data_IF_139231379533
#
_entry.id   IF_139231379533
#
_cell.length_a   1.000
_cell.length_b   1.000
_cell.length_c   1.000
_cell.angle_alpha   90.00
_cell.angle_beta   90.00
_cell.angle_gamma   90.00
#
_symmetry.space_group_name_H-M   'P 1'
#
loop_
_entity.id
_entity.type
_entity.pdbx_description
1 polymer ?
#
# COMPACT_ATOMS: atom_id res chain seq x y z
N UNK A 1 21.87 -32.79 25.27
CA UNK A 1 21.05 -31.35 25.41
C UNK A 1 21.96 -30.49 23.98
N UNK A 2 21.09 -31.03 23.12
CA UNK A 2 21.52 -29.86 21.73
C UNK A 2 20.59 -29.25 21.35
N UNK A 3 21.13 -27.67 21.90
CA UNK A 3 20.39 -26.50 21.72
C UNK A 3 20.28 -26.72 20.22
N UNK A 4 18.93 -27.12 19.27
CA UNK A 4 18.97 -26.42 18.49
C UNK A 4 18.54 -25.07 18.26
N UNK A 5 18.84 -23.97 17.57
CA UNK A 5 18.91 -22.75 18.01
C UNK A 5 18.35 -22.84 16.72
N UNK A 6 16.85 -22.92 16.61
CA UNK A 6 16.18 -22.73 15.16
C UNK A 6 16.78 -21.35 14.69
N UNK A 7 17.04 -20.94 13.96
CA UNK A 7 17.51 -19.45 12.99
C UNK A 7 16.46 -19.54 12.63
N UNK A 8 15.57 -18.51 13.20
CA UNK A 8 14.27 -18.34 13.38
C UNK A 8 14.59 -17.05 11.23
N UNK A 9 14.09 -17.61 10.24
CA UNK A 9 14.44 -16.88 8.86
C UNK A 9 14.27 -15.39 9.38
N UNK A 10 14.50 -14.49 9.03
CA UNK A 10 14.27 -12.85 8.95
C UNK A 10 13.65 -12.48 8.20
N UNK A 11 12.57 -11.99 8.45
CA UNK A 11 11.68 -11.24 7.30
C UNK A 11 12.10 -10.38 6.87
N UNK A 12 12.11 -9.79 5.83
CA UNK A 12 12.48 -8.58 4.93
C UNK A 12 11.49 -7.50 5.72
N UNK A 13 12.12 -6.70 6.27
CA UNK A 13 11.77 -4.90 6.92
C UNK A 13 10.74 -4.55 6.03
N UNK A 14 9.01 -4.29 6.27
CA UNK A 14 7.92 -3.96 5.07
C UNK A 14 8.08 -2.86 4.61
N UNK A 15 8.95 -1.84 4.83
CA UNK A 15 9.45 -0.04 4.13
C UNK A 15 10.48 -0.97 3.31
N UNK A 16 10.65 -1.85 2.97
CA UNK A 16 11.93 -2.11 2.18
C UNK A 16 10.72 -2.46 0.64
N UNK A 17 9.87 -3.01 0.56
CA UNK A 17 8.85 -3.58 -0.23
C UNK A 17 8.24 -2.33 -0.68
N UNK A 18 7.78 -1.37 0.30
CA UNK A 18 7.52 -0.05 -0.02
C UNK A 18 8.50 0.64 -0.81
N UNK A 19 9.50 0.75 -0.43
CA UNK A 19 10.30 1.65 -1.67
C UNK A 19 10.61 1.16 -2.39
N UNK A 20 11.23 -0.12 -2.49
CA UNK A 20 10.94 -1.17 -3.86
C UNK A 20 10.06 -0.97 -4.47
N UNK A 21 8.56 -1.32 -4.60
CA UNK A 21 7.16 -1.04 -5.40
C UNK A 21 7.32 0.59 -5.54
N UNK A 22 7.51 1.70 -4.53
CA UNK A 22 7.61 3.25 -5.05
C UNK A 22 9.14 3.62 -6.12
N UNK A 23 10.04 2.89 -6.40
CA UNK A 23 10.74 2.90 -7.39
C UNK A 23 9.95 2.75 -8.72
N UNK A 24 9.76 1.08 -8.66
CA UNK A 24 9.06 0.72 -9.58
C UNK A 24 7.68 1.65 -10.25
N UNK A 25 6.79 2.00 -9.38
CA UNK A 25 5.93 2.99 -9.65
C UNK A 25 6.44 4.48 -10.68
N UNK A 26 7.42 4.62 -9.69
CA UNK A 26 8.04 5.81 -10.42
C UNK A 26 8.70 5.76 -12.07
N UNK A 27 9.40 4.81 -11.93
CA UNK A 27 9.97 4.41 -13.06
C UNK A 27 8.94 4.53 -14.55
N UNK A 28 7.62 3.65 -14.19
CA UNK A 28 6.76 3.74 -15.48
C UNK A 28 5.72 5.77 -15.08
N UNK A 29 5.76 5.81 -14.11
CA UNK A 29 4.80 7.41 -13.89
C UNK A 29 4.92 7.96 -15.30
N UNK A 30 5.92 8.23 -15.73
CA UNK A 30 6.63 9.14 -17.22
C UNK A 30 6.65 8.46 -18.83
N UNK A 31 6.22 6.81 -18.76
CA UNK A 31 6.08 6.28 -19.60
C UNK A 31 5.00 6.18 -20.29
N UNK A 32 4.33 6.14 -21.98
CA UNK A 32 3.27 5.29 -22.26
C UNK A 32 3.47 3.88 -22.72
N UNK A 33 4.79 3.49 -22.87
CA UNK A 33 5.24 2.74 -23.61
C UNK A 33 4.66 1.29 -23.19
N UNK A 34 4.17 0.51 -24.34
CA UNK A 34 3.14 -0.85 -23.61
C UNK A 34 3.68 -2.12 -23.21
N UNK A 35 5.16 -2.02 -23.86
CA UNK A 35 6.20 -3.30 -23.48
C UNK A 35 6.69 -2.42 -22.40
N UNK A 36 7.20 -1.67 -21.86
CA UNK A 36 7.88 -1.19 -20.78
C UNK A 36 7.15 -1.83 -19.05
N UNK A 37 5.41 -1.14 -19.50
CA UNK A 37 4.57 -1.53 -18.57
C UNK A 37 3.78 -2.85 -18.17
N UNK A 38 3.69 -3.79 -19.61
CA UNK A 38 3.85 -5.47 -19.76
C UNK A 38 5.07 -5.73 -18.66
N UNK A 39 6.16 -5.60 -18.77
CA UNK A 39 7.44 -6.09 -18.83
C UNK A 39 7.30 -5.41 -16.70
N UNK A 40 7.08 -4.26 -16.40
CA UNK A 40 7.08 -3.92 -15.14
C UNK A 40 5.96 -4.58 -14.22
N UNK A 41 5.26 -4.92 -15.16
CA UNK A 41 3.97 -5.77 -14.60
C UNK A 41 4.20 -7.16 -14.10
N UNK A 42 4.52 -7.82 -15.37
CA UNK A 42 5.37 -9.29 -15.29
C UNK A 42 6.18 -9.11 -14.53
N UNK A 43 7.33 -8.54 -14.00
CA UNK A 43 8.37 -8.66 -12.73
C UNK A 43 7.47 -8.60 -11.80
N UNK A 44 6.89 -7.46 -11.13
CA UNK A 44 6.28 -7.18 -10.29
C UNK A 44 4.94 -8.30 -9.66
N UNK A 45 4.26 -9.28 -10.64
CA UNK A 45 3.59 -9.89 -10.43
C UNK A 45 4.21 -11.55 -10.22
N UNK A 46 5.74 -11.61 -10.73
CA UNK A 46 6.53 -12.89 -10.35
C UNK A 46 7.35 -12.56 -9.00
N UNK A 47 7.33 -11.32 -8.87
CA UNK A 47 8.19 -11.23 -7.11
C UNK A 47 6.85 -11.14 -6.40
N UNK A 48 5.11 -10.98 -6.23
CA UNK A 48 4.65 -11.22 -5.71
C UNK A 48 4.22 -12.67 -5.36
N UNK A 49 4.03 -13.04 -6.80
CA UNK A 49 3.87 -14.53 -6.95
C UNK A 49 5.12 -15.70 -5.89
N UNK A 50 6.11 -15.08 -6.26
CA UNK A 50 7.48 -16.19 -5.56
C UNK A 50 7.06 -15.92 -4.04
N UNK A 51 7.24 -14.33 -3.55
CA UNK A 51 6.96 -13.92 -2.34
C UNK A 51 6.39 -13.35 -1.41
N UNK A 52 4.98 -13.47 -2.18
CA UNK A 52 3.36 -13.31 -0.71
C UNK A 52 3.84 -14.50 0.01
N UNK A 53 3.18 -13.45 1.04
CA UNK A 53 2.73 -14.39 3.16
C UNK A 53 1.54 -15.53 2.33
N UNK A 54 1.40 -16.53 3.32
CA UNK A 54 -0.07 -17.08 3.43
C UNK A 54 -0.64 -16.13 4.15
N UNK A 55 -0.77 -15.07 4.08
CA UNK A 55 -1.67 -14.23 5.04
C UNK A 55 -2.78 -13.40 4.43
N UNK A 56 -3.98 -13.15 5.56
CA UNK A 56 -5.49 -12.43 4.18
C UNK A 56 -5.10 -11.27 4.02
N UNK A 57 -4.47 -10.57 4.27
CA UNK A 57 -3.64 -9.51 3.88
C UNK A 57 -2.99 -9.78 2.39
N UNK A 58 -2.30 -10.78 1.91
CA UNK A 58 -1.99 -11.11 0.85
C UNK A 58 -3.08 -11.53 -0.18
N UNK A 59 -4.57 -11.48 -0.08
CA UNK A 59 -5.58 -11.59 -0.96
C UNK A 59 -5.61 -10.44 -1.59
N UNK A 60 -5.43 -9.38 -1.21
CA UNK A 60 -5.52 -7.83 -1.49
C UNK A 60 -5.59 -7.40 -2.97
N UNK A 61 -4.07 -8.11 -3.77
CA UNK A 61 -3.78 -8.34 -4.72
C UNK A 61 -4.88 -8.33 -5.89
N UNK A 62 -5.67 -9.03 -5.44
CA UNK A 62 -7.13 -9.77 -6.35
C UNK A 62 -7.97 -7.32 -6.51
N UNK A 63 -7.71 -7.14 -5.44
CA UNK A 63 -8.45 -6.00 -5.49
C UNK A 63 -7.73 -5.00 -5.86
N UNK A 64 -6.67 -4.59 -6.13
CA UNK A 64 -6.06 -3.77 -6.67
C UNK A 64 -6.01 -4.54 -8.03
N UNK A 65 -5.52 -5.37 -8.78
CA UNK A 65 -6.10 -6.21 -9.99
C UNK A 65 -7.67 -5.55 -10.38
N UNK A 66 -8.69 -5.63 -9.51
CA UNK A 66 -9.86 -5.26 -10.34
C UNK A 66 -10.04 -3.63 -10.35
N UNK A 67 -9.43 -3.16 -9.16
CA UNK A 67 -9.20 -1.77 -9.13
C UNK A 67 -8.56 -0.90 -10.65
N UNK A 68 -7.66 -1.76 -11.07
CA UNK A 68 -6.66 -1.24 -11.94
C UNK A 68 -7.81 -1.81 -13.06
N UNK A 69 -8.21 -2.56 -13.78
CA UNK A 69 -9.33 -2.72 -14.45
C UNK A 69 -10.30 -1.95 -14.70
N UNK A 70 -11.00 -1.80 -13.81
CA UNK A 70 -11.82 -0.29 -13.41
C UNK A 70 -11.27 0.65 -14.13
N UNK A 71 -10.20 1.46 -13.49
CA UNK A 71 -9.32 2.48 -13.80
C UNK A 71 -9.43 2.87 -15.46
N UNK A 72 -8.27 1.57 -16.23
CA UNK A 72 -8.41 1.02 -17.66
C UNK A 72 -10.00 1.11 -18.13
N UNK A 73 -10.84 0.90 -17.98
CA UNK A 73 -12.30 0.65 -18.65
C UNK A 73 -12.88 2.33 -18.62
N UNK A 74 -12.50 2.58 -17.13
CA UNK A 74 -13.39 4.43 -16.95
C UNK A 74 -12.80 5.35 -17.46
N UNK A 75 -11.17 5.02 -17.92
CA UNK A 75 -10.17 6.22 -18.90
C UNK A 75 -10.72 5.85 -20.26
N UNK A 76 -10.87 4.63 -20.74
CA UNK A 76 -11.11 4.78 -22.22
C UNK A 76 -12.65 4.73 -22.35
N UNK A 77 -14.05 4.93 -21.20
CA UNK A 77 -15.15 5.46 -21.32
C UNK A 77 -15.26 6.87 -20.95
N UNK A 78 -14.18 7.62 -20.29
CA UNK A 78 -14.25 9.01 -20.54
C UNK A 78 -13.85 9.54 -21.45
N UNK A 79 -12.74 9.19 -22.26
CA UNK A 79 -12.36 9.65 -23.43
C UNK A 79 -13.51 9.79 -24.65
N UNK A 80 -13.91 8.43 -24.49
CA UNK A 80 -15.24 8.04 -25.37
C UNK A 80 -16.26 9.26 -25.27
N UNK A 81 -16.76 9.64 -24.08
CA UNK A 81 -17.92 10.75 -23.49
C UNK A 81 -17.38 12.13 -23.52
N UNK A 82 -15.97 12.51 -23.49
CA UNK A 82 -15.50 13.60 -23.11
C UNK A 82 -13.87 14.08 -23.77
N UNK A 83 -13.58 12.69 -24.55
CA UNK A 83 -12.49 13.05 -25.07
C UNK A 83 -12.18 13.79 -26.28
N UNK A 84 -10.65 14.72 -26.18
CA UNK A 84 -10.20 15.75 -27.63
C UNK A 84 -10.13 14.84 -28.60
N UNK A 85 -10.81 15.14 -29.86
CA UNK A 85 -11.11 14.97 -30.96
C UNK A 85 -9.73 14.93 -31.39
N UNK A 86 -9.28 13.62 -32.71
CA UNK A 86 -7.57 13.61 -32.86
C UNK A 86 -8.26 13.17 -34.29
N UNK A 87 -7.41 14.50 -35.25
CA UNK A 87 -7.61 13.84 -36.61
C UNK A 87 -7.55 12.87 -37.48
N UNK A 88 -7.13 11.68 -36.61
CA UNK A 88 -6.47 10.30 -37.09
C UNK A 88 -8.03 9.81 -37.77
N UNK A 89 -7.52 8.33 -38.03
CA UNK A 89 -8.45 7.50 -38.36
C UNK A 89 -9.82 7.12 -37.58
N UNK A 90 -10.86 7.27 -38.10
CA UNK A 90 -12.43 7.90 -37.13
C UNK A 90 -12.87 6.27 -37.14
N UNK A 91 -13.06 5.50 -35.63
CA UNK A 91 -13.16 4.62 -35.64
C UNK A 91 -15.13 3.84 -35.55
N UNK A 92 -15.30 4.95 -34.14
CA UNK A 92 -16.53 5.24 -33.97
C UNK A 92 -17.23 6.55 -34.49
N UNK A 93 -18.07 6.89 -35.47
CA UNK A 93 -18.78 7.96 -35.74
C UNK A 93 -20.20 8.21 -35.07
N UNK A 94 -19.58 8.63 -33.50
CA UNK A 94 -20.42 9.33 -32.44
C UNK A 94 -20.64 10.51 -33.27
N UNK A 95 -22.57 11.06 -32.86
CA UNK A 95 -23.07 12.34 -33.35
C UNK A 95 -22.23 13.30 -32.05
N UNK A 96 -22.09 14.45 -32.33
CA UNK A 96 -21.61 15.33 -31.59
C UNK A 96 -22.72 16.28 -30.74
N UNK A 97 -22.83 16.13 -29.25
CA UNK A 97 -23.60 16.95 -28.63
C UNK A 97 -22.82 17.73 -28.44
N UNK A 98 -23.61 19.27 -28.53
CA UNK A 98 -23.08 20.51 -27.98
C UNK A 98 -23.61 20.62 -26.70
N UNK A 99 -22.52 21.54 -25.74
CA UNK A 99 -23.40 21.48 -24.60
C UNK A 99 -23.33 23.09 -24.48
N UNK A 100 -24.54 23.34 -23.34
CA UNK A 100 -24.86 24.83 -23.23
C UNK A 100 -23.86 25.79 -22.69
N UNK A 101 -23.79 27.17 -23.21
CA UNK A 101 -22.69 27.92 -22.92
C UNK A 101 -21.83 28.23 -21.93
N UNK A 102 -22.01 27.36 -21.35
CA UNK A 102 -21.44 27.48 -20.01
C UNK A 102 -20.22 26.59 -19.48
N UNK A 103 -20.65 25.83 -20.49
CA UNK A 103 -19.57 24.27 -20.75
C UNK A 103 -18.61 24.62 -21.94
N UNK A 104 -17.97 26.03 -22.36
CA UNK A 104 -17.90 26.44 -23.82
C UNK A 104 -16.26 25.53 -23.55
N UNK A 105 -16.38 24.69 -24.88
CA UNK A 105 -14.99 24.36 -25.06
C UNK A 105 -15.27 22.63 -24.69
N UNK A 106 -16.43 21.99 -24.28
CA UNK A 106 -16.37 20.55 -23.91
C UNK A 106 -17.64 20.17 -24.97
N UNK A 107 -17.34 19.46 -25.59
CA UNK A 107 -18.01 18.39 -26.62
C UNK A 107 -18.15 17.24 -25.77
N UNK A 108 -19.45 16.96 -25.82
CA UNK A 108 -19.47 15.56 -25.35
C UNK A 108 -20.14 14.15 -26.65
N UNK A 109 -19.37 13.30 -26.83
CA UNK A 109 -19.12 12.19 -28.01
C UNK A 109 -19.19 12.96 -28.98
N UNK A 110 -18.53 12.22 -29.98
CA UNK A 110 -18.57 12.67 -31.35
C UNK A 110 -17.76 11.60 -31.93
N UNK A 111 -16.54 12.30 -33.17
CA UNK A 111 -16.05 11.01 -33.84
C UNK A 111 -14.83 10.67 -33.09
N UNK A 112 -14.45 9.58 -32.28
CA UNK A 112 -13.33 8.62 -32.12
C UNK A 112 -12.71 8.45 -32.63
N UNK A 113 -11.17 8.79 -32.93
CA UNK A 113 -10.12 8.68 -33.40
C UNK A 113 -9.23 7.25 -32.68
N UNK A 114 -8.64 6.10 -33.35
CA UNK A 114 -7.94 5.17 -33.28
C UNK A 114 -6.91 5.42 -32.07
N UNK A 115 -6.00 6.69 -32.75
CA UNK A 115 -5.01 7.18 -31.81
C UNK A 115 -5.56 7.58 -30.22
N UNK A 116 -6.44 8.35 -30.41
CA UNK A 116 -7.40 8.48 -29.09
C UNK A 116 -7.58 7.17 -28.06
N UNK A 117 -8.17 6.39 -28.42
CA UNK A 117 -8.69 5.58 -27.86
C UNK A 117 -7.62 4.54 -27.54
N UNK A 118 -6.24 4.34 -28.39
CA UNK A 118 -5.03 3.60 -27.86
C UNK A 118 -4.24 4.38 -26.59
N UNK A 119 -4.45 5.64 -26.97
CA UNK A 119 -3.84 6.68 -25.81
C UNK A 119 -4.25 6.20 -24.57
N UNK A 120 -5.93 6.79 -24.77
CA UNK A 120 -6.37 6.75 -23.10
C UNK A 120 -6.47 5.10 -22.44
N UNK A 121 -6.24 4.67 -23.42
CA UNK A 121 -6.00 2.72 -23.30
C UNK A 121 -4.78 2.27 -22.30
N UNK A 122 -3.45 3.09 -23.13
CA UNK A 122 -1.94 2.68 -22.54
C UNK A 122 -2.23 3.84 -20.97
N UNK A 123 -2.81 5.25 -21.11
CA UNK A 123 -2.61 6.04 -20.07
C UNK A 123 -3.52 5.40 -18.88
N UNK A 124 -4.31 4.47 -19.37
CA UNK A 124 -5.05 3.61 -18.31
C UNK A 124 -4.69 2.73 -17.59
N UNK A 125 -3.50 1.79 -18.44
CA UNK A 125 -2.59 0.37 -18.60
C UNK A 125 -1.48 1.34 -17.32
N UNK A 126 -1.11 2.28 -17.88
CA UNK A 126 -0.06 3.14 -16.81
C UNK A 126 -0.30 3.01 -15.22
N UNK A 127 -1.72 3.62 -15.25
CA UNK A 127 -2.39 4.12 -14.08
C UNK A 127 -2.50 2.70 -13.28
N UNK A 128 -3.08 1.72 -14.00
CA UNK A 128 -3.63 0.50 -13.38
C UNK A 128 -1.93 -0.41 -13.09
N UNK A 129 -1.15 -0.23 -13.97
CA UNK A 129 0.35 -0.72 -13.54
C UNK A 129 0.80 -0.40 -12.39
N UNK A 130 0.64 1.14 -12.10
CA UNK A 130 1.13 1.86 -10.60
C UNK A 130 0.30 1.50 -9.67
N UNK A 131 -1.09 1.09 -9.70
CA UNK A 131 -2.08 0.56 -8.48
C UNK A 131 -1.25 -0.51 -8.15
N UNK A 132 -1.11 -1.28 -9.28
CA UNK A 132 -1.03 -2.72 -9.33
C UNK A 132 0.72 -2.98 -8.22
N UNK A 133 1.60 -2.17 -8.70
CA UNK A 133 2.64 -1.72 -7.82
C UNK A 133 2.48 -1.74 -5.97
N UNK A 134 1.88 -0.99 -6.02
CA UNK A 134 1.27 -0.49 -4.59
C UNK A 134 0.51 -1.62 -4.22
N UNK A 135 -0.25 -2.38 -4.80
CA UNK A 135 -0.82 -3.31 -4.23
C UNK A 135 -0.18 -4.63 -4.17
N UNK A 136 1.31 -4.68 -5.13
CA UNK A 136 2.02 -5.89 -4.49
C UNK A 136 2.56 -5.20 -3.33
N UNK A 137 3.20 -3.78 -2.89
CA UNK A 137 4.18 -3.53 -1.95
C UNK A 137 2.97 -4.07 -0.46
N UNK A 138 1.34 -3.88 -0.44
CA UNK A 138 0.80 -4.10 0.34
C UNK A 138 0.39 -5.28 0.24
N UNK A 139 0.59 -6.30 -0.68
CA UNK A 139 0.34 -8.02 -0.47
C UNK A 139 1.67 -8.67 0.32
N UNK A 140 2.88 -7.87 -0.13
CA UNK A 140 4.54 -8.42 0.25
C UNK A 140 4.24 -8.06 1.80
N UNK A 141 4.14 -6.81 2.13
CA UNK A 141 4.22 -5.71 3.29
C UNK A 141 3.17 -6.35 4.87
N UNK A 142 3.83 -7.12 5.61
CA UNK A 142 2.91 -6.80 6.80
C UNK A 142 2.17 -5.37 7.21
N UNK A 143 0.77 -5.02 7.30
CA UNK A 143 0.57 -3.89 7.33
C UNK A 143 1.02 -3.43 9.31
N UNK A 144 0.94 -4.62 10.31
CA UNK A 144 0.98 -4.71 11.34
C UNK A 144 2.47 -4.01 11.75
N UNK A 145 3.65 -4.75 11.00
CA UNK A 145 5.05 -4.32 11.51
C UNK A 145 5.26 -3.21 11.00
N UNK A 146 4.46 -2.83 9.54
CA UNK A 146 4.86 -1.34 8.89
C UNK A 146 4.91 -0.58 9.80
N UNK A 147 3.33 -0.61 10.57
CA UNK A 147 2.59 0.41 11.58
C UNK A 147 3.58 0.73 13.04
N UNK A 148 4.40 -0.83 13.54
CA UNK A 148 4.86 -0.75 14.30
C UNK A 148 6.27 0.09 14.07
N UNK A 149 6.71 -0.06 12.64
CA UNK A 149 8.16 0.50 12.11
C UNK A 149 8.07 2.05 12.07
N UNK A 150 6.47 2.81 12.16
CA UNK A 150 6.31 3.59 12.06
C UNK A 150 7.32 5.19 13.06
N UNK A 151 7.96 5.96 12.77
CA UNK A 151 8.42 6.91 13.60
C UNK A 151 7.71 7.46 14.89
N UNK A 152 8.22 7.83 16.30
CA UNK A 152 7.54 7.28 17.75
C UNK A 152 7.06 8.85 17.63
N UNK A 153 6.97 9.80 16.78
CA UNK A 153 6.08 11.06 16.37
C UNK A 153 4.83 10.45 15.92
N UNK A 154 4.61 9.77 15.30
CA UNK A 154 3.60 9.08 14.38
C UNK A 154 2.38 8.01 15.13
N UNK A 155 3.60 7.68 16.52
CA UNK A 155 3.10 6.22 17.30
C UNK A 155 1.77 6.31 17.98
N UNK A 156 1.39 7.45 18.15
CA UNK A 156 0.15 7.30 18.52
C UNK A 156 -1.27 6.99 17.79
N UNK A 157 -0.60 7.64 16.74
CA UNK A 157 -1.37 7.00 15.19
C UNK A 157 -1.34 6.08 15.37
N UNK A 158 -0.25 5.09 15.36
CA UNK A 158 0.06 4.00 14.70
C UNK A 158 -0.77 2.92 15.96
N UNK A 159 -0.39 3.33 16.90
CA UNK A 159 -0.95 2.69 17.95
C UNK A 159 -2.91 1.97 18.20
N UNK A 160 -3.26 3.34 17.61
CA UNK A 160 -4.43 3.68 18.22
C UNK A 160 -5.57 2.77 16.85
N UNK A 161 -4.40 2.94 15.08
CA UNK A 161 -4.61 2.15 13.72
C UNK A 161 -4.20 0.85 14.36
N UNK A 162 -3.10 -0.14 15.22
CA UNK A 162 -3.24 -1.47 15.45
C UNK A 162 -4.36 -1.64 16.06
N UNK A 163 -4.87 -1.03 17.14
CA UNK A 163 -5.92 -1.54 17.91
C UNK A 163 -7.06 -1.04 16.94
N UNK A 164 -7.40 -0.40 16.44
CA UNK A 164 -8.66 -0.54 15.59
C UNK A 164 -8.20 -1.79 14.39
N UNK A 165 -7.32 -1.94 13.58
CA UNK A 165 -7.06 -3.26 13.14
C UNK A 165 -7.58 -3.80 13.50
N UNK A 166 -7.55 -4.57 14.85
CA UNK A 166 -7.34 -5.65 16.05
C UNK A 166 -8.58 -5.81 16.33
N UNK A 167 -9.33 -4.93 16.69
CA UNK A 167 -10.53 -4.96 17.19
C UNK A 167 -11.63 -5.13 15.81
N UNK A 168 -11.42 -4.60 14.56
CA UNK A 168 -12.28 -4.94 13.26
C UNK A 168 -12.78 -5.97 13.45
N UNK A 169 -12.42 -7.19 13.48
CA UNK A 169 -12.33 -8.49 13.09
C UNK A 169 -13.71 -8.81 14.83
N UNK A 170 -12.90 -8.45 15.55
CA UNK A 170 -13.80 -8.83 17.13
C UNK A 170 -15.45 -8.23 16.53
N UNK A 171 -15.27 -6.76 16.29
CA UNK A 171 -16.99 -6.00 15.48
C UNK A 171 -17.34 -7.33 15.41
N UNK A 172 -17.03 -7.80 13.87
CA UNK A 172 -17.71 -8.92 12.85
C UNK A 172 -17.99 -9.89 14.03
N UNK A 173 -17.61 -10.30 14.82
CA UNK A 173 -17.78 -11.70 15.85
C UNK A 173 -18.82 -11.11 16.78
N UNK A 174 -18.81 -10.42 17.42
CA UNK A 174 -19.54 -9.34 18.29
C UNK A 174 -20.91 -9.44 17.13
N UNK A 175 -21.18 -8.32 16.08
CA UNK A 175 -22.38 -8.56 15.43
C UNK A 175 -22.62 -9.83 15.03
N UNK A 176 -22.13 -10.65 14.75
CA UNK A 176 -23.07 -12.36 14.38
C UNK A 176 -23.24 -12.49 15.69
N UNK A 177 -22.85 -12.70 16.40
CA UNK A 177 -23.00 -13.25 17.48
C UNK A 177 -24.37 -12.58 17.84
N UNK A 178 -24.43 -11.42 17.98
CA UNK A 178 -26.08 -11.11 18.32
C UNK A 178 -26.55 -11.44 17.70
N UNK A 179 -26.54 -10.95 16.23
CA UNK A 179 -27.60 -11.73 15.34
C UNK A 179 -27.99 -13.16 15.24
N UNK A 180 -26.98 -14.06 15.69
CA UNK A 180 -27.23 -15.17 15.94
C UNK A 180 -28.04 -15.69 17.32
N UNK A 181 -27.89 -14.50 18.43
CA UNK A 181 -28.55 -14.75 19.62
C UNK A 181 -29.98 -14.40 19.58
N UNK A 182 -30.10 -13.47 18.46
CA UNK A 182 -31.57 -12.93 18.47
C UNK A 182 -32.40 -13.69 17.45
N UNK A 183 -31.99 -14.52 16.53
CA UNK A 183 -32.46 -15.56 15.19
C UNK A 183 -32.87 -16.37 16.25
N UNK A 184 -32.23 -17.01 17.50
CA UNK A 184 -32.75 -18.34 18.20
C UNK A 184 -33.64 -17.41 19.42
N UNK A 185 -33.28 -16.91 19.39
CA UNK A 185 -35.06 -15.59 20.39
C UNK A 185 -36.04 -15.71 19.84
N UNK A 186 -36.58 -16.21 18.13
CA UNK A 186 -37.32 -16.22 17.23
C UNK A 186 -37.74 -14.45 16.76
N UNK A 187 -36.80 -14.22 16.67
CA UNK A 187 -37.18 -12.66 16.07
C UNK A 187 -35.84 -12.36 14.81
N UNK A 188 -36.15 -13.09 13.43
CA UNK A 188 -35.50 -13.24 12.60
C UNK A 188 -35.54 -11.77 11.91
N UNK A 189 -36.35 -11.30 12.23
CA UNK A 189 -36.92 -10.03 10.97
C UNK A 189 -36.34 -8.84 12.03
N UNK A 190 -35.97 -8.90 13.00
CA UNK A 190 -35.14 -7.87 14.00
C UNK A 190 -33.89 -8.14 13.87
N UNK A 191 -33.16 -9.15 13.61
CA UNK A 191 -31.65 -9.77 13.57
C UNK A 191 -30.70 -8.86 12.07
N UNK A 192 -31.92 -8.44 11.51
CA UNK A 192 -31.57 -7.69 10.24
C UNK A 192 -31.72 -6.04 10.43
N UNK A 193 -32.09 -5.61 11.41
CA UNK A 193 -32.40 -4.42 11.88
C UNK A 193 -31.06 -3.51 12.69
N UNK A 194 -30.34 -2.81 11.48
CA UNK A 194 -29.18 -2.24 12.16
C UNK A 194 -29.10 -1.61 13.26
N UNK A 195 -29.94 -1.00 13.74
CA UNK A 195 -29.98 0.03 15.02
C UNK A 195 -30.56 -1.12 16.32
N UNK A 196 -31.27 -2.15 16.19
CA UNK A 196 -31.12 -3.28 17.30
C UNK A 196 -29.97 -4.19 17.55
N UNK A 197 -29.21 -4.35 16.48
CA UNK A 197 -28.06 -4.87 16.38
C UNK A 197 -26.79 -3.96 16.81
N UNK A 198 -26.91 -2.84 16.02
CA UNK A 198 -25.62 -1.65 16.78
C UNK A 198 -25.72 -1.69 18.51
N UNK A 199 -26.95 -1.14 19.22
CA UNK A 199 -26.91 -0.91 20.25
C UNK A 199 -26.18 -2.07 21.29
N UNK A 200 -26.57 -3.27 21.13
CA UNK A 200 -25.32 -4.12 22.02
C UNK A 200 -23.88 -4.31 21.19
N UNK A 201 -23.72 -4.10 20.03
CA UNK A 201 -22.78 -4.45 20.09
C UNK A 201 -21.94 -3.06 20.40
N UNK A 202 -22.13 -1.70 20.31
CA UNK A 202 -21.63 -0.63 20.46
C UNK A 202 -21.19 -0.60 22.26
N UNK A 203 -21.97 -1.22 22.78
CA UNK A 203 -22.15 -1.60 24.37
C UNK A 203 -20.79 -2.52 24.59
N UNK A 204 -20.93 -3.16 24.58
CA UNK A 204 -19.81 -4.40 24.20
C UNK A 204 -18.62 -3.82 23.87
N UNK A 205 -18.18 -3.00 22.65
CA UNK A 205 -17.38 -2.25 22.47
C UNK A 205 -16.63 -1.44 23.12
N UNK A 206 -17.27 -0.36 23.90
CA UNK A 206 -17.03 0.52 24.88
C UNK A 206 -16.75 0.04 26.26
N UNK A 207 -17.25 -0.90 26.62
CA UNK A 207 -16.72 -1.97 27.71
C UNK A 207 -15.59 -2.62 27.70
N UNK A 208 -15.26 -3.32 26.36
CA UNK A 208 -13.78 -3.30 25.63
C UNK A 208 -12.84 -2.61 25.90
N UNK A 209 -13.11 -0.73 25.11
CA UNK A 209 -12.12 0.05 25.36
C UNK A 209 -12.37 0.83 26.28
N UNK A 210 -13.22 0.65 27.36
CA UNK A 210 -13.07 1.25 28.66
C UNK A 210 -11.50 0.05 29.37
N UNK A 211 -11.88 -1.12 29.36
CA UNK A 211 -11.00 -2.20 29.70
C UNK A 211 -9.70 -1.95 29.66
N UNK A 212 -9.71 -1.68 27.70
CA UNK A 212 -8.37 -1.86 27.24
C UNK A 212 -7.63 -0.62 27.65
N UNK A 213 -8.23 0.86 27.95
CA UNK A 213 -7.59 1.79 27.94
C UNK A 213 -7.14 1.57 29.96
N UNK A 214 -8.17 0.98 30.98
CA UNK A 214 -7.21 0.65 31.68
C UNK A 214 -6.35 0.32 32.24
N UNK A 215 -6.33 -1.53 31.32
CA UNK A 215 -5.08 -1.70 31.09
C UNK A 215 -3.69 -0.87 30.73
N UNK A 216 -4.12 0.12 29.82
CA UNK A 216 -3.06 0.33 29.15
C UNK A 216 -2.43 1.92 30.23
N UNK A 217 -3.08 2.39 30.71
CA UNK A 217 -3.18 3.30 31.45
C UNK A 217 -2.31 2.78 33.20
N UNK A 218 -2.57 1.53 33.69
CA UNK A 218 -2.08 0.50 34.27
C UNK A 218 -0.35 0.14 34.29
N UNK A 219 -0.11 0.08 33.09
CA UNK A 219 0.99 0.35 32.40
C UNK A 219 1.65 1.33 31.89
N UNK A 220 1.34 2.58 31.98
CA UNK A 220 1.98 3.40 32.37
C UNK A 220 1.90 4.48 30.99
N UNK A 221 0.95 3.52 29.99
CA UNK A 221 1.07 4.30 28.88
C UNK A 221 0.31 5.85 28.81
N UNK A 222 0.61 6.69 27.57
CA UNK A 222 -0.38 8.67 28.06
C UNK A 222 0.98 9.04 28.68
N UNK A 223 1.83 8.62 29.34
CA UNK A 223 2.56 9.74 30.53
C UNK A 223 3.66 10.15 29.29
N UNK A 224 3.57 11.20 28.82
CA UNK A 224 4.67 12.50 28.63
C UNK A 224 5.62 12.85 28.99
N UNK A 225 6.80 12.85 28.76
CA UNK A 225 7.51 14.02 29.11
C UNK A 225 7.16 15.24 28.82
N UNK A 226 7.51 15.96 30.22
CA UNK A 226 7.76 17.58 29.67
C UNK A 226 8.52 18.12 29.24
N UNK A 227 8.45 18.99 27.92
CA UNK A 227 9.38 19.65 27.36
C UNK A 227 9.53 20.87 27.33
N UNK A 228 10.49 21.40 27.78
CA UNK A 228 10.62 22.94 27.35
C UNK A 228 10.12 23.48 26.08
N UNK A 229 9.11 24.47 26.27
CA UNK A 229 8.60 25.13 25.02
C UNK A 229 9.54 24.96 23.74
N UNK A 230 11.09 25.92 23.84
CA UNK A 230 11.46 26.00 22.69
C UNK A 230 12.18 24.91 22.02
N UNK A 231 11.80 23.58 22.65
CA UNK A 231 12.32 22.22 21.89
C UNK A 231 10.72 22.39 21.03
N UNK A 232 9.77 21.83 21.75
CA UNK A 232 8.59 21.76 20.58
C UNK A 232 8.24 22.92 19.25
N UNK A 233 8.83 24.20 20.19
CA UNK A 233 8.37 25.07 18.62
C UNK A 233 9.63 25.08 17.60
N UNK A 234 10.88 24.84 18.06
CA UNK A 234 12.07 23.90 16.59
C UNK A 234 11.73 22.89 16.30
N UNK A 235 10.98 21.82 16.79
CA UNK A 235 10.35 20.57 16.36
C UNK A 235 9.24 21.02 14.50
N UNK A 236 8.21 21.61 15.88
CA UNK A 236 7.37 22.18 14.88
C UNK A 236 7.75 23.03 14.06
N UNK A 237 8.73 24.07 13.90
CA UNK A 237 9.06 24.83 12.67
C UNK A 237 9.71 23.81 12.09
N UNK A 238 10.42 23.10 11.97
CA UNK A 238 11.13 21.63 11.18
C UNK A 238 10.09 20.69 10.38
N UNK A 239 9.18 20.75 11.01
CA UNK A 239 8.45 19.64 10.52
C UNK A 239 7.41 20.26 9.59
N UNK A 240 7.03 21.26 10.11
CA UNK A 240 5.94 22.24 8.97
C UNK A 240 7.03 23.60 8.11
N UNK A 241 7.59 23.62 8.51
CA UNK A 241 8.65 24.44 7.50
C UNK A 241 9.40 23.35 6.31
N UNK A 242 9.46 22.35 6.84
CA UNK A 242 10.09 21.23 6.03
C UNK A 242 9.01 20.95 4.92
N UNK A 243 7.66 20.25 5.57
CA UNK A 243 7.05 19.83 4.84
C UNK A 243 6.54 20.95 3.68
N UNK A 244 6.10 22.73 4.10
CA UNK A 244 6.05 23.83 3.29
C UNK A 244 7.18 23.91 2.54
N UNK A 245 8.66 23.63 2.48
CA UNK A 245 9.60 23.86 1.38
C UNK A 245 9.31 22.56 0.86
N UNK A 246 9.36 21.35 0.89
CA UNK A 246 8.52 20.01 -0.03
C UNK A 246 7.99 20.49 -0.76
N UNK A 247 6.24 20.76 -0.56
CA UNK A 247 5.57 21.66 -1.30
C UNK A 247 5.88 22.16 -1.91
N UNK A 248 6.81 23.64 -1.91
CA UNK A 248 6.95 24.32 -3.24
C UNK A 248 8.11 24.07 -3.93
N UNK A 249 8.79 22.77 -3.20
CA UNK A 249 9.99 22.46 -3.68
C UNK A 249 9.66 21.41 -5.49
N UNK A 250 8.33 20.63 -4.64
CA UNK A 250 7.66 19.66 -5.37
C UNK A 250 7.12 20.41 -6.54
N UNK A 251 6.46 21.58 -6.22
CA UNK A 251 5.35 22.40 -7.21
C UNK A 251 6.51 23.09 -8.19
N UNK A 252 7.54 23.78 -7.61
CA UNK A 252 9.00 24.58 -8.81
C UNK A 252 9.52 23.34 -9.62
N UNK A 253 9.80 21.77 -9.23
CA UNK A 253 9.88 20.83 -9.92
C UNK A 253 9.09 20.66 -11.36
N UNK A 254 8.03 20.69 -10.74
CA UNK A 254 6.87 20.46 -11.72
C UNK A 254 6.24 20.89 -13.07
N UNK A 255 6.51 22.75 -12.16
CA UNK A 255 6.42 23.94 -13.72
C UNK A 255 7.98 23.88 -14.06
N UNK A 256 9.12 23.85 -14.14
CA UNK A 256 10.29 23.62 -14.77
C UNK A 256 10.19 22.62 -15.62
N UNK A 257 9.60 21.66 -15.59
CA UNK A 257 9.86 20.57 -16.04
C UNK A 257 8.75 20.52 -18.21
N UNK A 258 8.43 21.63 -18.19
CA UNK A 258 7.61 22.54 -19.49
C UNK A 258 6.43 22.20 -19.48
N UNK A 259 5.17 23.01 -20.26
CA UNK A 259 4.21 23.19 -20.49
C UNK A 259 3.29 24.61 -19.62
N UNK A 260 3.62 25.32 -20.42
CA UNK A 260 3.16 27.03 -20.27
C UNK A 260 2.33 27.25 -18.91
N UNK A 261 3.79 27.28 -18.24
CA UNK A 261 3.13 27.84 -17.02
C UNK A 261 3.33 29.43 -16.40
N UNK A 262 2.78 29.94 -16.04
CA UNK A 262 3.10 31.73 -15.62
C UNK A 262 4.54 31.98 -14.67
N UNK A 263 5.48 30.39 -14.61
CA UNK A 263 6.97 30.80 -14.15
C UNK A 263 8.11 30.15 -15.13
N UNK A 264 7.82 29.98 -16.07
CA UNK A 264 8.74 28.97 -17.16
C UNK A 264 10.13 29.26 -16.74
N UNK A 265 10.74 29.85 -16.36
CA UNK A 265 11.89 30.52 -15.94
C UNK A 265 12.98 29.82 -14.65
N UNK A 266 12.32 28.97 -13.91
CA UNK A 266 12.93 28.92 -12.83
C UNK A 266 13.45 27.68 -13.00
N UNK A 267 14.79 27.85 -13.19
CA UNK A 267 15.65 26.26 -13.40
C UNK A 267 15.61 25.54 -12.18
N UNK A 268 15.81 24.66 -13.00
CA UNK A 268 15.36 22.96 -12.34
C UNK A 268 16.66 23.06 -10.63
N UNK A 269 17.69 23.84 -11.27
CA UNK A 269 19.28 23.84 -9.89
C UNK A 269 18.66 24.58 -9.17
N UNK A 270 17.51 25.55 -8.68
CA UNK A 270 17.19 26.12 -7.84
C UNK A 270 15.90 25.74 -6.95
N UNK A 271 15.09 25.13 -7.66
CA UNK A 271 14.00 23.78 -7.33
C UNK A 271 14.28 22.56 -6.65
N UNK A 272 15.18 22.12 -7.21
CA UNK A 272 16.04 20.73 -6.62
C UNK A 272 16.41 20.96 -5.16
N UNK A 273 17.23 22.00 -4.48
CA UNK A 273 17.79 21.82 -3.38
C UNK A 273 17.11 22.15 -2.38
N UNK A 274 15.62 23.10 -3.37
CA UNK A 274 14.62 23.07 -2.15
C UNK A 274 14.00 22.29 -1.58
N UNK A 275 13.49 20.98 -3.19
CA UNK A 275 12.76 20.36 -2.26
C UNK A 275 13.89 19.05 -1.72
N UNK A 276 14.90 19.24 -1.65
CA UNK A 276 16.18 18.29 -0.45
C UNK A 276 15.87 18.60 0.45
N UNK A 277 16.37 19.99 0.53
CA UNK A 277 16.02 20.40 2.39
C UNK A 277 14.96 20.43 2.62
N UNK A 278 13.73 20.61 2.11
CA UNK A 278 12.37 20.34 2.74
C UNK A 278 12.45 19.26 3.21
N UNK A 279 12.91 17.80 2.22
CA UNK A 279 12.64 16.54 2.64
C UNK A 279 13.56 16.23 3.87
N UNK A 280 15.00 17.13 3.75
CA UNK A 280 15.89 16.74 5.42
C UNK A 280 15.10 17.29 6.47
N UNK A 281 14.66 18.52 6.42
CA UNK A 281 14.54 19.11 7.42
C UNK A 281 12.83 18.60 8.24
N UNK A 282 12.06 17.98 7.43
CA UNK A 282 11.10 17.27 7.15
C UNK A 282 11.26 16.06 7.74
N UNK A 283 12.21 15.07 7.56
CA UNK A 283 13.00 13.61 8.42
C UNK A 283 13.63 14.13 9.51
N UNK A 284 14.27 15.25 9.87
CA UNK A 284 15.61 15.53 10.85
C UNK A 284 13.93 16.09 11.66
N UNK A 285 13.10 16.64 11.22
CA UNK A 285 11.73 17.25 12.36
C UNK A 285 11.43 16.12 12.99
N UNK A 286 10.69 14.82 12.38
CA UNK A 286 10.32 13.82 12.47
C UNK A 286 11.28 12.58 13.71
N UNK A 287 12.74 12.92 13.02
CA UNK A 287 13.27 11.99 13.88
C UNK A 287 13.64 12.77 14.94
N UNK A 288 13.67 14.17 15.43
CA UNK A 288 14.10 14.95 16.88
C UNK A 288 13.09 14.42 17.14
N UNK A 289 11.86 14.75 17.26
CA UNK A 289 10.13 14.67 17.71
C UNK A 289 10.15 13.19 18.64
N UNK A 290 10.82 12.07 17.61
CA UNK A 290 11.03 10.75 17.85
C UNK A 290 12.10 10.45 19.11
N UNK A 291 13.21 10.99 19.08
CA UNK A 291 13.91 11.14 20.18
C UNK A 291 14.09 11.36 21.08
N UNK A 292 13.23 11.96 21.66
CA UNK A 292 13.10 12.24 22.88
C UNK A 292 11.42 11.36 23.41
N UNK A 293 10.94 10.70 22.57
CA UNK A 293 10.12 9.45 23.59
C UNK A 293 11.27 8.31 23.99
N UNK A 294 11.24 8.46 25.52
CA UNK A 294 12.44 7.31 25.88
C UNK A 294 11.51 6.23 26.22
N UNK A 295 11.50 5.33 25.40
CA UNK A 295 10.86 4.14 25.52
C UNK A 295 11.24 2.63 25.60
N UNK A 296 11.22 2.06 26.55
CA UNK A 296 12.11 0.55 25.94
C UNK A 296 11.18 -0.13 24.88
N UNK A 297 11.92 -0.55 23.60
CA UNK A 297 11.79 -1.41 22.84
C UNK A 297 11.92 -2.75 22.97
N UNK A 298 11.39 -3.68 23.46
CA UNK A 298 11.21 -5.00 23.44
C UNK A 298 11.36 -5.84 22.76
N UNK A 299 11.34 -5.57 20.90
CA UNK A 299 11.83 -5.83 19.96
C UNK A 299 12.30 -5.25 18.84
N UNK A 300 13.37 -5.00 18.48
CA UNK A 300 13.99 -3.73 17.40
C UNK A 300 13.50 -4.62 15.92
N UNK A 301 12.98 -4.24 14.97
CA UNK A 301 13.56 -4.80 14.00
C UNK A 301 14.20 -4.31 12.88
N UNK A 302 15.76 -4.60 13.46
CA UNK A 302 16.86 -3.96 12.77
C UNK A 302 16.44 -3.86 11.19
N UNK A 303 16.73 -2.75 10.51
CA UNK A 303 17.41 -2.75 8.87
C UNK A 303 18.79 -3.20 8.87
N UNK A 304 18.84 -4.33 7.62
CA UNK A 304 19.62 -4.93 7.38
C UNK A 304 20.20 -4.70 6.28
N UNK A 305 21.64 -5.78 5.70
CA UNK A 305 21.62 -5.71 4.18
C UNK A 305 20.60 -6.04 3.18
N UNK A 306 19.77 -7.47 3.78
CA UNK A 306 19.13 -7.68 3.00
C UNK A 306 18.20 -6.30 2.83
N UNK A 307 17.90 -5.58 3.06
CA UNK A 307 16.56 -4.60 3.21
C UNK A 307 17.17 -3.69 2.31
N UNK A 308 18.38 -2.94 2.64
CA UNK A 308 19.40 -2.01 1.87
C UNK A 308 19.06 -2.76 -0.24
N UNK A 309 19.71 -4.01 0.27
CA UNK A 309 19.73 -4.31 -1.59
C UNK A 309 18.46 -4.85 -1.87
N UNK A 310 17.43 -4.59 -1.60
CA UNK A 310 15.97 -5.02 -2.18
C UNK A 310 15.85 -3.13 -2.58
N UNK A 311 15.62 -2.17 -1.65
CA UNK A 311 15.70 -0.98 -2.19
C UNK A 311 16.33 -0.43 -2.99
N UNK A 312 18.26 -0.90 -3.25
CA UNK A 312 18.79 -0.58 -4.05
C UNK A 312 18.67 -1.13 -5.33
N UNK A 313 17.96 -2.25 -5.75
CA UNK A 313 17.43 -3.07 -6.73
C UNK A 313 16.11 -2.56 -7.73
N UNK A 314 15.21 -1.87 -6.32
CA UNK A 314 14.53 -0.73 -6.80
C UNK A 314 14.85 0.82 -7.87
N UNK A 315 16.16 1.31 -6.74
CA UNK A 315 16.48 2.49 -7.15
C UNK A 315 17.01 2.09 -8.20
N UNK A 316 18.20 1.01 -8.38
CA UNK A 316 19.15 0.89 -9.67
C UNK A 316 17.85 0.94 -10.85
N UNK A 317 16.88 -0.37 -10.66
CA UNK A 317 16.03 0.00 -11.63
C UNK A 317 15.61 1.08 -12.10
N UNK A 318 15.23 2.18 -11.44
CA UNK A 318 14.94 3.29 -11.73
C UNK A 318 15.67 4.73 -12.43
N UNK A 319 17.07 4.40 -12.00
CA UNK A 319 18.10 4.70 -12.32
C UNK A 319 18.34 4.52 -14.06
N UNK A 320 18.54 2.54 -13.92
CA UNK A 320 18.82 2.42 -15.33
C UNK A 320 17.70 2.87 -16.12
N UNK A 321 16.42 2.41 -16.11
CA UNK A 321 14.97 3.03 -17.35
C UNK A 321 15.13 4.13 -17.28
N UNK A 322 15.25 5.15 -16.37
CA UNK A 322 15.46 6.52 -16.65
C UNK A 322 16.47 7.08 -17.36
N UNK A 323 18.01 6.41 -17.47
CA UNK A 323 18.69 6.62 -18.33
C UNK A 323 18.13 6.31 -19.93
N UNK A 324 18.03 5.20 -19.74
CA UNK A 324 17.22 4.43 -21.04
C UNK A 324 16.68 5.41 -21.69
N UNK A 325 15.59 5.67 -21.47
CA UNK A 325 14.41 6.95 -21.76
C UNK A 325 15.03 8.17 -21.99
N UNK A 326 16.26 8.60 -21.71
CA UNK A 326 17.01 9.95 -21.64
C UNK A 326 17.81 9.57 -22.70
N UNK A 327 17.91 8.39 -22.90
CA UNK A 327 18.87 8.29 -24.17
C UNK A 327 18.04 8.29 -25.91
N UNK A 328 16.99 7.71 -25.16
CA UNK A 328 16.17 6.80 -26.63
C UNK A 328 14.82 7.79 -25.93
N UNK A 329 14.08 9.07 -26.44
CA UNK A 329 13.31 9.90 -26.16
C UNK A 329 12.11 9.21 -27.10
N UNK A 330 12.13 8.71 -28.24
CA UNK A 330 11.09 7.95 -29.27
C UNK A 330 10.50 6.46 -28.23
N UNK A 331 11.15 5.86 -27.19
CA UNK A 331 10.80 5.05 -26.21
C UNK A 331 9.83 5.33 -25.16
N UNK A 332 10.00 6.41 -24.54
CA UNK A 332 9.33 6.88 -23.74
C UNK A 332 7.74 7.18 -24.20
N UNK A 333 7.25 7.43 -25.36
CA UNK A 333 5.41 7.34 -25.35
C UNK A 333 5.44 6.49 -26.60
N UNK A 334 4.06 5.75 -26.79
CA UNK A 334 4.01 5.59 -27.85
C UNK A 334 3.34 6.41 -28.56
N UNK A 335 3.72 6.71 -30.10
CA UNK A 335 3.51 7.61 -31.03
C UNK A 335 2.55 7.03 -31.51
N UNK A 336 0.94 7.87 -31.14
CA UNK A 336 -0.68 7.43 -31.41
C UNK A 336 -0.89 8.26 -32.64
N UNK A 337 -0.09 9.46 -33.17
CA UNK A 337 -0.60 10.18 -34.05
C UNK A 337 -0.13 10.25 -35.14
N UNK A 338 0.51 9.58 -36.10
CA UNK A 338 0.30 8.33 -36.46
C UNK A 338 0.87 7.40 -35.65
N UNK A 339 -0.12 6.15 -35.58
CA UNK A 339 0.17 5.01 -34.59
C UNK A 339 1.04 4.42 -35.49
N UNK A 340 2.53 4.74 -34.42
CA UNK A 340 3.56 3.43 -34.88
C UNK A 340 4.16 2.36 -34.01
N UNK A 341 4.79 1.41 -34.36
CA UNK A 341 5.38 0.47 -33.61
C UNK A 341 6.04 1.09 -32.23
N UNK A 342 5.45 0.40 -31.31
CA UNK A 342 6.45 1.05 -29.78
C UNK A 342 8.13 0.58 -30.29
N UNK A 343 8.59 1.50 -29.55
CA UNK A 343 10.43 1.28 -30.10
C UNK A 343 10.50 0.70 -28.84
N UNK A 344 11.46 -0.24 -28.99
CA UNK A 344 11.83 -0.78 -27.53
C UNK A 344 13.51 -1.37 -27.68
N UNK A 345 14.20 -0.42 -26.47
CA UNK A 345 15.69 -0.48 -26.57
C UNK A 345 16.09 -1.50 -26.28
N UNK A 346 17.31 -2.88 -26.64
CA UNK A 346 17.85 -3.51 -26.43
C UNK A 346 17.87 -3.81 -24.80
N UNK A 347 18.28 -2.21 -24.28
CA UNK A 347 18.50 -2.61 -22.77
C UNK A 347 17.37 -2.44 -22.00
N UNK A 348 16.48 -1.86 -22.66
CA UNK A 348 15.11 -2.10 -21.72
C UNK A 348 14.96 -3.03 -21.21
N UNK A 349 14.77 -3.93 -21.30
CA UNK A 349 14.76 -5.40 -20.50
C UNK A 349 15.86 -5.64 -19.57
N UNK A 350 17.78 -5.62 -19.56
CA UNK A 350 18.18 -5.54 -18.90
C UNK A 350 18.57 -4.90 -17.90
N UNK A 351 17.55 -3.21 -17.69
CA UNK A 351 17.05 -2.27 -16.96
C UNK A 351 16.35 -3.04 -15.61
N UNK A 352 15.67 -3.82 -16.21
CA UNK A 352 14.74 -3.90 -15.10
C UNK A 352 14.95 -5.69 -14.72
N UNK A 353 16.54 -6.17 -15.15
CA UNK A 353 16.62 -7.73 -14.34
C UNK A 353 16.92 -7.05 -12.94
N UNK A 354 17.38 -5.79 -12.28
CA UNK A 354 17.58 -5.94 -10.70
C UNK A 354 16.09 -5.83 -10.02
N UNK A 355 14.99 -5.46 -10.26
CA UNK A 355 13.58 -5.65 -9.66
C UNK A 355 13.68 -7.15 -9.80
N UNK A 356 13.80 -7.88 -10.96
CA UNK A 356 14.01 -9.25 -10.52
C UNK A 356 14.37 -9.89 -9.00
N UNK A 357 15.89 -9.39 -9.56
CA UNK A 357 16.81 -10.06 -7.95
C UNK A 357 16.28 -10.39 -6.73
N UNK A 358 15.37 -8.88 -6.16
CA UNK A 358 14.33 -9.59 -4.61
C UNK A 358 13.66 -10.95 -5.08
N UNK A 359 13.12 -11.58 -5.97
CA UNK A 359 12.05 -12.47 -5.75
C UNK A 359 13.04 -13.80 -5.75
N UNK A 360 14.83 -13.95 -5.83
CA UNK A 360 14.92 -15.12 -5.88
C UNK A 360 15.95 -15.08 -4.31
N UNK A 361 16.39 -13.49 -4.19
CA UNK A 361 17.51 -13.78 -2.47
C UNK A 361 16.65 -13.14 -1.52
N UNK A 362 15.27 -12.71 -1.08
CA UNK A 362 14.30 -12.94 -0.49
C UNK A 362 13.84 -13.98 0.08
N UNK A 363 14.35 -14.17 1.87
CA UNK A 363 13.75 -15.75 2.28
C UNK A 363 11.99 -15.91 1.96
N UNK A 364 11.72 -17.07 1.71
CA UNK A 364 10.15 -17.83 1.15
C UNK A 364 9.20 -17.82 2.68
N UNK A 365 8.24 -17.21 1.69
CA UNK A 365 7.52 -17.10 3.33
C UNK A 365 7.17 -18.33 3.79
N UNK A 366 6.83 -18.37 5.58
CA UNK A 366 6.70 -19.50 6.47
C UNK A 366 5.34 -20.52 5.78
N UNK A 367 5.47 -21.46 4.89
CA UNK A 367 3.98 -21.86 5.12
C UNK A 367 3.32 -22.19 6.37
N UNK A 368 2.68 -21.83 6.84
CA UNK A 368 1.40 -22.31 7.75
C UNK A 368 1.70 -24.12 8.41
N UNK A 369 2.17 -24.07 8.91
CA UNK A 369 2.26 -25.63 9.90
C UNK A 369 0.86 -25.40 9.78
N UNK A 370 0.60 -26.74 8.57
CA UNK A 370 -0.83 -27.92 9.58
C UNK A 370 -0.55 -27.82 10.91
N UNK A 371 -1.30 -27.60 11.28
CA UNK A 371 -1.49 -28.38 12.77
C UNK A 371 -2.10 -30.13 12.37
N UNK A 372 -1.35 -30.69 12.51
CA UNK A 372 -1.53 -32.19 12.62
C UNK A 372 -3.27 -32.12 13.57
N UNK A 373 -4.32 -32.03 13.41
CA UNK A 373 -4.87 -31.90 14.23
C UNK A 373 -4.82 -33.06 15.38
N UNK A 374 -4.29 -32.65 16.92
CA UNK A 374 -4.12 -33.90 17.75
C UNK A 374 -5.03 -34.61 17.42
N UNK A 375 -3.93 -35.90 17.31
CA UNK A 375 -4.21 -37.50 16.81
C UNK A 375 -5.37 -37.33 18.35
N UNK A 376 -6.30 -37.21 18.39
CA UNK A 376 -7.39 -37.91 19.45
C UNK A 376 -7.21 -39.61 19.57
N UNK A 377 -5.83 -39.90 19.97
CA UNK A 377 -5.50 -41.27 20.57
C UNK A 377 -7.06 -41.38 20.92
N UNK A 378 -7.73 -42.99 20.75
CA UNK A 378 -9.00 -42.93 20.95
C UNK A 378 -8.59 -44.08 22.20
N UNK A 379 -7.90 -43.76 23.25
CA UNK A 379 -7.23 -44.50 24.46
C UNK A 379 -7.90 -43.47 25.18
N UNK A 380 -8.08 -42.34 25.30
CA UNK A 380 -8.49 -41.93 26.56
C UNK A 380 -9.94 -41.55 26.67
N UNK A 381 -10.76 -42.61 25.79
CA UNK A 381 -12.41 -43.05 26.09
C UNK A 381 -12.51 -44.52 26.71
N UNK A 382 -11.22 -44.42 27.10
CA UNK A 382 -12.26 -45.83 28.49
C UNK A 382 -12.95 -45.73 29.32
N UNK A 383 -13.99 -45.34 29.42
CA UNK A 383 -14.63 -44.97 30.50
C UNK A 383 -15.03 -46.51 31.50
N UNK A 384 -14.08 -46.55 32.54
CA UNK A 384 -14.03 -47.84 33.06
C UNK A 384 -12.69 -47.99 34.29
N UNK A 385 -12.81 -46.62 35.29
CA UNK A 385 -11.75 -46.38 36.03
C UNK A 385 -12.13 -46.09 37.53
N UNK A 386 -13.14 -45.25 37.19
CA UNK A 386 -13.77 -44.63 38.66
C UNK A 386 -14.93 -45.37 39.65
N UNK A 387 -15.36 -46.49 38.69
CA UNK A 387 -16.80 -47.55 39.31
C UNK A 387 -15.64 -48.51 40.67
N UNK A 388 -15.09 -48.40 40.66
CA UNK A 388 -14.29 -49.46 41.74
C UNK A 388 -13.43 -48.51 42.62
N UNK A 389 -13.74 -46.99 43.00
CA UNK A 389 -13.54 -46.59 44.38
C UNK A 389 -14.53 -46.04 45.45
N UNK A 390 -15.66 -46.40 44.65
CA UNK A 390 -17.44 -45.84 45.54
C UNK A 390 -17.49 -46.99 46.47
N UNK A 391 -17.48 -48.16 45.75
CA UNK A 391 -17.43 -49.87 46.55
C UNK A 391 -16.93 -49.42 47.54
N UNK A 392 -15.76 -49.38 48.15
CA UNK A 392 -15.04 -49.79 49.15
C UNK A 392 -15.67 -48.93 50.40
N UNK A 393 -16.52 -48.11 50.32
CA UNK A 393 -16.69 -47.11 51.81
C UNK A 393 -18.05 -47.30 52.37
N UNK A 394 -18.64 -48.64 52.00
CA UNK A 394 -19.94 -48.98 52.88
C UNK A 394 -19.72 -50.59 53.50
N UNK A 395 -19.18 -50.49 54.28
CA UNK A 395 -19.13 -51.52 55.11
C UNK A 395 -18.66 -50.99 56.54
#
# INVERSE_FOLDING_TARGET
>A
MTSASGHRRRVVHPGAWWMWATAMAVAIATTTNPVLLALVLAVVVLTVVARRPYAPWARSLRLYAALGAFVVVSRVVLHVLVGMKTSDTIVLPLPQVGLPEWARGITLLGPVGLGGLVGAFLEGLRLATMLFCFGAANALANPKRLLAATPPAVRDIGTATVIALSVAPQLVESVQRVRKARVLRGDPRRATRVKQVALPVLHDTLDRSISLAASMEARGYGRRAERPFVTRFVIGVLMLGGALLTCVGVYGTMQGSGAGGVVSDVPWWTTAPVLVVGIVASVVGVACAGRSMRRTRYRRDPWGLLEWAVVACGIVTLVAVRAVLADQPDARNLSVSPLAMPVVPLWLPLALVPALLPAFFTPEPERPRRTSAPERTLDDAAPGRDARALRGATS
#
